data_IF_606098854074
#
_entry.id   IF_606098854074
#
_cell.length_a   1.000
_cell.length_b   1.000
_cell.length_c   1.000
_cell.angle_alpha   90.00
_cell.angle_beta   90.00
_cell.angle_gamma   90.00
#
_symmetry.space_group_name_H-M   'P 1'
#
loop_
_entity.id
_entity.type
_entity.pdbx_description
1 polymer ?
#
# COMPACT_ATOMS: atom_id res chain seq x y z
N UNK A 1 72.19 -20.25 -20.10
CA UNK A 1 70.87 -21.08 -19.87
C UNK A 1 70.19 -20.88 -18.41
N UNK A 2 70.54 -19.77 -17.79
CA UNK A 2 69.82 -19.30 -16.73
C UNK A 2 68.70 -18.75 -17.69
N UNK A 3 68.84 -17.52 -18.88
CA UNK A 3 67.45 -16.67 -19.30
C UNK A 3 66.34 -17.51 -19.48
N UNK A 4 66.37 -18.78 -20.32
CA UNK A 4 65.24 -19.61 -20.85
C UNK A 4 64.24 -20.35 -19.45
N UNK A 5 65.18 -20.53 -18.36
CA UNK A 5 64.49 -20.86 -17.25
C UNK A 5 63.44 -19.38 -16.22
N UNK A 6 63.78 -18.54 -16.30
CA UNK A 6 63.30 -17.18 -16.10
C UNK A 6 61.80 -17.08 -16.74
N UNK A 7 62.32 -17.11 -18.16
CA UNK A 7 61.02 -16.82 -19.27
C UNK A 7 59.87 -18.04 -18.85
N UNK A 8 60.19 -19.11 -18.86
CA UNK A 8 59.45 -20.08 -18.62
C UNK A 8 58.61 -20.35 -17.05
N UNK A 9 59.42 -19.52 -16.25
CA UNK A 9 58.44 -19.43 -14.79
C UNK A 9 58.09 -18.01 -14.88
N UNK A 10 58.03 -17.24 -15.28
CA UNK A 10 57.16 -15.68 -15.58
C UNK A 10 56.15 -16.36 -16.60
N UNK A 11 56.15 -17.39 -17.69
CA UNK A 11 55.18 -17.76 -18.25
C UNK A 11 54.14 -18.39 -17.31
N UNK A 12 54.36 -19.47 -16.93
CA UNK A 12 53.63 -20.33 -16.05
C UNK A 12 53.33 -19.56 -15.00
N UNK A 13 53.71 -18.65 -14.01
CA UNK A 13 52.96 -17.60 -13.61
C UNK A 13 52.29 -16.45 -14.09
N UNK A 14 52.16 -16.26 -14.90
CA UNK A 14 51.90 -15.55 -16.25
C UNK A 14 49.59 -16.29 -16.35
N UNK A 15 50.32 -17.90 -16.53
CA UNK A 15 48.79 -18.97 -17.12
C UNK A 15 48.26 -18.85 -15.22
N UNK A 16 49.29 -19.48 -14.54
CA UNK A 16 48.28 -19.76 -13.12
C UNK A 16 47.42 -18.08 -12.65
N UNK A 17 48.52 -17.05 -12.81
CA UNK A 17 47.41 -15.48 -12.71
C UNK A 17 45.95 -15.67 -13.03
N UNK A 18 46.35 -15.98 -14.29
CA UNK A 18 45.08 -15.45 -15.28
C UNK A 18 43.88 -16.75 -14.75
N UNK A 19 44.52 -18.13 -14.52
CA UNK A 19 43.43 -18.68 -14.28
C UNK A 19 42.93 -18.82 -13.03
N UNK A 20 43.43 -18.35 -12.23
CA UNK A 20 42.87 -17.88 -10.94
C UNK A 20 41.82 -16.78 -11.17
N UNK A 21 42.42 -15.99 -11.53
CA UNK A 21 41.72 -14.36 -12.29
C UNK A 21 40.44 -15.15 -12.66
N UNK A 22 40.32 -15.83 -13.67
CA UNK A 22 38.78 -16.66 -14.32
C UNK A 22 38.35 -17.20 -13.18
N UNK A 23 38.47 -17.83 -12.76
CA UNK A 23 38.18 -18.56 -11.50
C UNK A 23 37.11 -18.12 -10.59
N UNK A 24 38.18 -16.58 -10.02
CA UNK A 24 37.39 -16.23 -8.78
C UNK A 24 36.31 -15.41 -9.81
N UNK A 25 36.63 -15.17 -11.36
CA UNK A 25 35.51 -14.26 -12.71
C UNK A 25 33.88 -14.84 -12.30
N UNK A 26 34.42 -16.18 -12.44
CA UNK A 26 32.92 -17.34 -12.27
C UNK A 26 32.60 -17.24 -11.22
N UNK A 27 33.42 -17.28 -10.28
CA UNK A 27 32.35 -17.30 -8.64
C UNK A 27 31.82 -16.44 -8.54
N UNK A 28 32.69 -15.34 -8.43
CA UNK A 28 31.67 -14.23 -8.34
C UNK A 28 30.12 -13.94 -9.24
N UNK A 29 30.53 -14.33 -10.91
CA UNK A 29 29.18 -14.77 -11.66
C UNK A 29 27.87 -15.64 -10.91
N UNK A 30 28.65 -16.76 -10.73
CA UNK A 30 27.72 -17.74 -10.07
C UNK A 30 27.06 -17.29 -8.65
N UNK A 31 27.64 -16.33 -7.65
CA UNK A 31 26.75 -15.95 -6.32
C UNK A 31 26.08 -15.17 -6.94
N UNK A 32 25.84 -13.61 -7.45
CA UNK A 32 25.90 -13.05 -8.05
C UNK A 32 24.56 -13.32 -8.62
N UNK A 33 24.60 -14.00 -9.66
CA UNK A 33 23.05 -14.51 -10.58
C UNK A 33 22.40 -15.71 -9.50
N UNK A 34 22.89 -16.34 -8.83
CA UNK A 34 21.80 -17.08 -7.66
C UNK A 34 21.61 -16.16 -6.41
N UNK A 35 22.26 -15.15 -6.06
CA UNK A 35 21.78 -14.01 -5.54
C UNK A 35 20.47 -13.76 -6.11
N UNK A 36 20.76 -12.97 -6.88
CA UNK A 36 19.69 -11.83 -7.49
C UNK A 36 18.18 -13.01 -8.09
N UNK A 37 18.34 -14.07 -8.66
CA UNK A 37 17.57 -15.15 -9.02
C UNK A 37 16.45 -15.63 -7.61
N UNK A 38 17.42 -16.01 -6.40
CA UNK A 38 16.90 -15.83 -5.36
C UNK A 38 15.78 -14.69 -4.82
N UNK A 39 16.29 -13.89 -4.72
CA UNK A 39 15.44 -12.59 -4.35
C UNK A 39 14.31 -12.04 -5.44
N UNK A 40 14.49 -11.65 -6.86
CA UNK A 40 13.74 -11.31 -8.01
C UNK A 40 13.44 -12.14 -9.20
N UNK A 41 13.36 -13.68 -9.13
CA UNK A 41 13.00 -14.23 -9.71
C UNK A 41 13.20 -14.10 -11.00
N UNK A 42 14.34 -13.58 -11.61
CA UNK A 42 14.78 -13.06 -12.88
C UNK A 42 16.37 -12.93 -12.98
N UNK A 43 16.84 -13.14 -14.24
CA UNK A 43 18.49 -13.05 -14.66
C UNK A 43 19.24 -11.79 -14.49
N UNK A 44 20.32 -11.74 -13.75
CA UNK A 44 20.81 -10.25 -13.52
C UNK A 44 21.44 -9.40 -15.20
N UNK A 45 21.81 -10.68 -15.91
CA UNK A 45 22.49 -10.42 -17.21
C UNK A 45 21.54 -9.74 -18.15
N UNK A 46 20.43 -10.35 -17.72
CA UNK A 46 19.29 -9.50 -18.58
C UNK A 46 19.02 -7.88 -18.64
N UNK A 47 18.60 -8.19 -16.85
CA UNK A 47 18.01 -6.90 -16.32
C UNK A 47 19.48 -5.65 -15.66
N UNK A 48 20.64 -5.80 -15.93
CA UNK A 48 21.85 -4.99 -15.96
C UNK A 48 22.40 -5.04 -16.98
N UNK A 49 22.61 -3.54 -17.34
CA UNK A 49 23.37 -2.79 -18.39
C UNK A 49 24.92 -3.50 -17.94
N UNK A 50 25.71 -3.69 -19.12
CA UNK A 50 26.95 -4.28 -18.90
C UNK A 50 28.18 -3.56 -18.92
N UNK A 51 27.44 -2.11 -18.93
CA UNK A 51 28.57 -1.51 -18.72
C UNK A 51 27.94 0.27 -17.58
N UNK A 52 29.21 0.50 -17.04
CA UNK A 52 29.02 2.00 -15.32
C UNK A 52 28.65 2.98 -16.37
N UNK A 53 27.00 3.46 -16.29
CA UNK A 53 26.45 4.76 -16.49
C UNK A 53 26.93 5.58 -15.61
N UNK A 54 26.55 7.18 -15.99
CA UNK A 54 26.60 8.38 -15.25
C UNK A 54 25.36 8.62 -14.74
N UNK A 55 24.27 9.17 -14.18
CA UNK A 55 23.84 9.50 -14.01
C UNK A 55 23.38 11.27 -13.71
N UNK A 56 23.05 12.17 -14.79
CA UNK A 56 22.83 13.39 -15.05
C UNK A 56 22.25 13.97 -13.63
N UNK A 57 21.56 14.72 -13.25
CA UNK A 57 20.91 15.89 -12.46
C UNK A 57 19.75 14.84 -11.75
N UNK A 58 19.56 14.27 -10.49
CA UNK A 58 18.80 12.93 -10.34
C UNK A 58 17.59 14.34 -9.36
N UNK A 59 16.89 15.29 -9.89
CA UNK A 59 15.89 16.10 -9.18
C UNK A 59 14.57 15.08 -9.18
N UNK A 60 13.99 15.12 -7.95
CA UNK A 60 12.98 14.40 -7.06
C UNK A 60 12.98 12.76 -7.26
N UNK A 61 14.15 12.47 -6.90
CA UNK A 61 15.03 11.08 -6.02
C UNK A 61 15.08 11.79 -4.62
N UNK A 62 14.55 10.36 -4.24
CA UNK A 62 14.22 10.48 -2.40
C UNK A 62 16.66 10.71 -1.98
N UNK A 63 16.75 11.54 -1.31
CA UNK A 63 18.24 12.19 -0.86
C UNK A 63 18.70 11.08 -0.41
N UNK A 64 18.04 9.79 0.24
CA UNK A 64 19.41 8.44 0.51
C UNK A 64 19.17 7.78 -0.28
N UNK A 65 18.47 7.37 -1.55
CA UNK A 65 18.55 7.15 -2.55
C UNK A 65 20.31 7.57 -3.62
N UNK A 66 19.72 8.90 -3.77
CA UNK A 66 21.16 9.80 -4.39
C UNK A 66 22.36 9.52 -4.07
N UNK A 67 22.68 9.59 -2.44
CA UNK A 67 23.83 9.12 -1.94
C UNK A 67 24.04 7.83 -1.93
N UNK A 68 23.42 6.87 -2.14
CA UNK A 68 23.68 5.51 -2.52
C UNK A 68 24.09 5.56 -3.77
N UNK A 69 23.19 6.24 -4.94
CA UNK A 69 24.08 6.57 -5.98
C UNK A 69 25.34 7.10 -6.19
N UNK A 70 25.23 8.14 -5.71
CA UNK A 70 26.83 8.24 -5.79
C UNK A 70 27.88 7.71 -5.29
N UNK A 71 27.62 7.23 -4.40
CA UNK A 71 28.79 5.79 -3.70
C UNK A 71 29.03 5.08 -4.38
N UNK A 72 28.35 4.65 -5.19
CA UNK A 72 28.30 3.44 -6.95
C UNK A 72 28.70 4.50 -7.58
N UNK A 73 28.40 5.66 -7.98
CA UNK A 73 29.86 5.90 -8.95
C UNK A 73 31.16 6.38 -8.57
N UNK A 74 31.34 6.74 -7.34
CA UNK A 74 32.51 7.30 -6.68
C UNK A 74 33.27 5.51 -6.70
N UNK A 75 33.15 4.79 -6.53
CA UNK A 75 33.55 3.20 -6.54
C UNK A 75 33.89 3.03 -8.40
N UNK A 76 32.69 3.52 -9.11
CA UNK A 76 33.24 3.04 -10.69
C UNK A 76 34.07 3.86 -11.26
N UNK A 77 34.21 5.66 -11.15
CA UNK A 77 35.27 6.44 -11.33
C UNK A 77 36.49 6.22 -10.63
N UNK A 78 36.59 5.62 -9.31
CA UNK A 78 37.61 5.67 -9.10
C UNK A 78 38.06 4.18 -9.94
N UNK A 79 37.63 2.77 -9.37
CA UNK A 79 38.23 2.18 -10.58
C UNK A 79 38.59 2.54 -12.03
N UNK A 80 37.92 2.80 -12.93
CA UNK A 80 38.06 3.65 -14.55
C UNK A 80 39.19 3.99 -14.05
N UNK A 81 39.31 5.13 -13.49
CA UNK A 81 40.89 5.71 -12.99
C UNK A 81 41.84 4.79 -12.88
N UNK A 82 42.22 4.01 -12.12
CA UNK A 82 43.01 2.99 -12.08
C UNK A 82 43.78 2.25 -13.25
N UNK A 83 42.79 1.52 -14.10
CA UNK A 83 43.08 1.02 -15.13
C UNK A 83 43.26 1.60 -16.48
N UNK A 84 43.23 3.12 -16.07
CA UNK A 84 43.46 4.32 -17.11
C UNK A 84 45.00 3.68 -17.81
N UNK A 85 45.83 3.50 -16.76
CA UNK A 85 47.10 3.48 -16.68
C UNK A 85 47.57 2.05 -17.41
N UNK A 86 46.69 0.82 -17.20
CA UNK A 86 46.77 -0.42 -17.71
C UNK A 86 45.82 -0.29 -19.09
N UNK A 87 46.97 -0.18 -20.07
CA UNK A 87 46.32 -0.12 -21.55
C UNK A 87 45.29 -1.30 -22.20
N UNK A 88 44.44 -1.78 -21.46
CA UNK A 88 43.13 -2.67 -21.92
C UNK A 88 41.96 -1.90 -21.37
N UNK A 89 41.24 -1.27 -22.15
CA UNK A 89 39.80 -0.32 -21.97
C UNK A 89 38.64 -1.36 -22.44
N UNK A 90 38.90 -2.66 -22.52
CA UNK A 90 38.25 -3.60 -22.89
C UNK A 90 37.77 -4.75 -21.73
N UNK A 91 39.09 -4.29 -20.48
CA UNK A 91 38.56 -5.28 -19.13
C UNK A 91 37.46 -4.88 -18.39
N UNK A 92 36.27 -3.96 -18.52
CA UNK A 92 35.40 -3.93 -17.47
C UNK A 92 33.97 -4.20 -18.26
N UNK A 93 33.93 -4.39 -19.48
CA UNK A 93 32.47 -4.81 -20.09
C UNK A 93 32.34 -6.18 -19.72
N UNK A 94 30.80 -6.19 -18.96
CA UNK A 94 30.46 -7.47 -18.46
C UNK A 94 30.86 -7.89 -16.45
N UNK A 95 31.84 -6.75 -16.28
CA UNK A 95 31.99 -7.07 -15.08
C UNK A 95 31.53 -7.80 -13.78
N UNK A 96 30.83 -8.69 -13.07
CA UNK A 96 29.78 -9.21 -12.29
C UNK A 96 29.47 -7.75 -11.32
N UNK A 97 30.84 -6.95 -10.93
CA UNK A 97 30.77 -6.24 -9.41
C UNK A 97 29.36 -4.95 -10.30
N UNK A 98 29.83 -4.48 -11.74
CA UNK A 98 29.62 -3.64 -12.02
C UNK A 98 28.08 -3.68 -12.44
N UNK A 99 27.81 -4.95 -12.63
CA UNK A 99 26.10 -5.18 -12.97
C UNK A 99 25.64 -5.25 -11.83
N UNK A 100 25.97 -6.10 -10.98
CA UNK A 100 25.41 -5.75 -9.59
C UNK A 100 24.87 -4.26 -9.10
N UNK A 101 25.80 -3.46 -9.44
CA UNK A 101 26.08 -1.62 -9.26
C UNK A 101 25.08 -0.80 -9.79
N UNK A 102 25.13 -1.45 -11.17
CA UNK A 102 24.23 -0.95 -12.21
C UNK A 102 22.73 -1.44 -11.50
N UNK A 103 22.44 -2.46 -11.54
CA UNK A 103 21.21 -2.93 -11.29
C UNK A 103 20.73 -2.54 -9.93
N UNK A 104 21.25 -1.73 -9.09
CA UNK A 104 21.27 -1.50 -7.81
C UNK A 104 20.51 0.12 -8.20
N UNK A 105 21.53 0.78 -8.88
CA UNK A 105 21.64 1.68 -9.19
C UNK A 105 20.78 2.32 -10.21
N UNK A 106 19.67 1.61 -11.17
CA UNK A 106 18.71 1.74 -11.83
C UNK A 106 17.43 1.59 -11.19
N UNK A 107 17.41 0.18 -10.27
CA UNK A 107 16.43 0.63 -9.02
C UNK A 107 16.40 1.58 -8.31
N UNK A 108 17.40 2.61 -8.08
CA UNK A 108 17.35 3.47 -6.96
C UNK A 108 17.28 4.74 -7.63
N UNK A 109 17.48 4.66 -8.90
CA UNK A 109 16.82 5.89 -9.80
C UNK A 109 15.27 5.79 -9.58
N UNK A 110 14.39 5.12 -9.64
CA UNK A 110 12.96 4.69 -9.68
C UNK A 110 12.36 5.09 -8.43
N UNK A 111 12.70 5.39 -6.97
CA UNK A 111 12.73 6.23 -6.26
C UNK A 111 12.45 7.47 -6.55
N UNK A 112 11.22 8.09 -7.24
CA UNK A 112 10.55 9.06 -6.77
C UNK A 112 10.48 9.43 -5.49
N UNK A 113 10.66 10.76 -5.05
CA UNK A 113 9.76 11.68 -3.74
C UNK A 113 7.95 11.23 -3.88
N UNK A 114 7.63 11.29 -5.07
CA UNK A 114 6.30 11.26 -5.28
C UNK A 114 5.76 9.38 -5.34
N UNK A 115 6.88 8.66 -5.72
CA UNK A 115 6.29 7.34 -5.92
C UNK A 115 5.78 6.54 -4.53
N UNK A 116 5.26 5.80 -3.87
CA UNK A 116 4.89 4.96 -2.66
C UNK A 116 5.56 3.93 -3.22
N UNK A 117 7.50 4.01 -2.63
CA UNK A 117 7.21 2.69 -2.17
C UNK A 117 6.99 1.86 -0.98
N UNK A 118 7.02 0.52 -1.42
CA UNK A 118 6.51 0.01 -0.24
C UNK A 118 8.12 -0.48 0.46
N UNK A 119 8.06 -0.63 2.23
CA UNK A 119 9.01 -0.54 3.24
C UNK A 119 9.26 -2.26 2.70
N UNK A 120 8.40 -3.06 2.56
CA UNK A 120 9.06 -4.70 2.27
C UNK A 120 9.88 -4.73 1.15
N UNK A 121 9.69 -3.79 -0.02
CA UNK A 121 10.46 -3.53 -1.44
C UNK A 121 12.39 -2.93 -1.13
N UNK A 122 12.18 -1.59 -0.15
CA UNK A 122 13.32 -1.52 0.31
C UNK A 122 13.93 -2.79 0.91
N UNK A 123 12.82 -3.55 1.92
CA UNK A 123 13.95 -4.67 2.97
C UNK A 123 14.45 -5.61 1.90
N UNK A 124 14.04 -6.16 1.28
CA UNK A 124 14.26 -7.26 -0.19
C UNK A 124 15.48 -6.60 -0.41
N UNK A 125 15.47 -5.11 -1.32
CA UNK A 125 16.92 -4.97 -1.35
C UNK A 125 18.06 -4.59 -0.60
N UNK A 126 17.78 -3.99 0.70
CA UNK A 126 18.60 -4.15 1.50
C UNK A 126 19.15 -5.59 1.67
N UNK A 127 18.43 -6.70 2.07
CA UNK A 127 18.90 -8.18 2.43
C UNK A 127 19.64 -8.73 1.40
N UNK A 128 18.60 -8.30 -0.05
CA UNK A 128 19.93 -8.66 -1.22
C UNK A 128 21.43 -8.12 -1.15
N UNK A 129 20.98 -6.77 -0.78
CA UNK A 129 22.70 -6.04 -0.50
C UNK A 129 24.03 -7.32 0.51
N UNK A 130 22.95 -7.22 1.97
CA UNK A 130 23.80 -7.58 3.00
C UNK A 130 24.34 -9.18 2.44
N UNK A 131 23.26 -10.18 1.55
CA UNK A 131 23.72 -11.01 1.53
C UNK A 131 25.39 -11.31 0.57
N UNK A 132 25.37 -10.12 -0.24
CA UNK A 132 26.73 -10.09 -0.22
C UNK A 132 27.62 -10.00 0.64
N UNK A 133 27.38 -8.70 1.50
CA UNK A 133 28.77 -8.63 2.94
C UNK A 133 29.21 -9.61 3.20
N UNK A 134 27.41 -11.06 3.74
CA UNK A 134 28.10 -12.18 3.98
C UNK A 134 29.02 -13.19 3.54
N UNK A 135 29.18 -13.05 2.17
CA UNK A 135 30.14 -13.63 0.98
C UNK A 135 31.27 -13.35 0.65
N UNK A 136 31.86 -12.33 1.66
CA UNK A 136 33.18 -11.66 1.72
C UNK A 136 34.60 -12.44 0.66
N UNK A 137 34.29 -13.88 1.27
CA UNK A 137 35.74 -14.17 0.21
C UNK A 137 35.45 -14.44 -1.51
N UNK A 138 34.13 -14.53 -1.62
CA UNK A 138 33.54 -14.16 -2.93
C UNK A 138 34.06 -12.95 -4.08
N UNK A 139 34.12 -11.83 -3.19
CA UNK A 139 34.23 -10.73 -3.43
C UNK A 139 35.64 -9.57 -3.06
N UNK A 140 36.88 -10.54 -2.40
CA UNK A 140 38.07 -10.05 -1.76
C UNK A 140 38.43 -8.94 -2.94
N UNK A 141 38.77 -7.51 -2.20
CA UNK A 141 39.79 -6.63 -2.54
C UNK A 141 41.04 -5.86 -1.41
N UNK A 142 41.88 -5.65 -2.68
CA UNK A 142 42.82 -5.36 -1.83
C UNK A 142 43.47 -3.59 -1.31
N UNK A 143 41.60 -3.01 -1.95
CA UNK A 143 41.55 -1.60 -2.09
C UNK A 143 40.82 -0.90 -0.95
N UNK A 144 41.15 -0.11 -0.08
CA UNK A 144 39.89 0.76 0.46
C UNK A 144 38.99 0.71 0.16
N UNK A 145 38.66 1.27 -0.97
CA UNK A 145 37.20 1.61 -1.59
C UNK A 145 37.21 0.30 -2.73
N UNK A 146 36.62 -0.43 -2.38
CA UNK A 146 35.99 -1.81 -2.67
C UNK A 146 34.75 -2.08 -2.89
N UNK A 147 34.15 -3.34 -3.46
CA UNK A 147 33.13 -3.38 -4.00
C UNK A 147 32.10 -3.56 -2.21
N UNK A 148 32.46 -4.41 -1.55
CA UNK A 148 31.98 -4.67 -0.27
C UNK A 148 31.73 -3.50 0.24
N UNK A 149 32.67 -2.54 0.62
CA UNK A 149 32.43 -1.11 1.21
C UNK A 149 32.24 -0.26 0.68
N UNK A 150 31.64 -0.80 -0.80
CA UNK A 150 30.56 0.40 -1.33
C UNK A 150 29.49 0.09 -1.30
N UNK A 151 29.35 -1.35 -1.42
CA UNK A 151 27.67 -1.94 -0.98
C UNK A 151 27.14 -1.55 0.91
N UNK A 152 28.45 -1.60 1.59
CA UNK A 152 27.88 -1.35 3.07
C UNK A 152 27.70 0.39 3.37
N UNK A 153 28.55 1.29 2.31
CA UNK A 153 27.74 2.40 2.09
C UNK A 153 26.43 2.43 1.49
N UNK A 154 26.04 1.98 0.76
CA UNK A 154 24.65 1.44 -0.31
C UNK A 154 23.08 0.86 1.18
N UNK A 155 23.84 0.31 1.84
CA UNK A 155 23.35 -0.74 2.76
C UNK A 155 22.74 0.55 4.07
N UNK A 156 23.81 1.05 4.15
CA UNK A 156 23.54 2.08 5.38
C UNK A 156 22.73 3.62 5.01
N UNK A 157 22.27 3.57 3.49
CA UNK A 157 21.83 4.35 2.86
C UNK A 157 20.10 3.35 2.48
N UNK A 158 20.29 2.53 2.29
CA UNK A 158 18.67 1.96 2.01
C UNK A 158 18.15 1.46 3.73
N UNK A 159 18.92 1.11 4.99
CA UNK A 159 18.63 1.15 6.02
C UNK A 159 17.92 3.02 6.44
N UNK A 160 18.56 3.45 5.76
CA UNK A 160 17.88 5.12 6.56
C UNK A 160 16.49 5.46 5.81
N UNK A 161 16.54 5.09 4.40
CA UNK A 161 15.33 4.90 3.73
C UNK A 161 14.03 4.48 3.42
N UNK A 162 14.72 2.64 4.37
CA UNK A 162 13.46 1.71 4.83
C UNK A 162 13.05 1.87 6.21
N UNK A 163 13.95 3.02 6.53
CA UNK A 163 13.34 3.35 8.64
C UNK A 163 12.20 4.85 7.88
N UNK A 164 12.56 5.80 7.08
CA UNK A 164 11.43 6.48 6.53
C UNK A 164 10.60 6.00 5.89
N UNK A 165 10.60 4.55 4.93
CA UNK A 165 9.44 4.12 4.66
C UNK A 165 8.45 3.82 5.75
N UNK A 166 9.10 2.88 6.35
CA UNK A 166 8.57 2.12 7.60
C UNK A 166 7.42 3.68 8.38
N UNK A 167 8.19 4.63 8.63
CA UNK A 167 7.94 5.59 9.39
C UNK A 167 6.58 6.28 8.59
N UNK A 168 6.64 6.56 7.36
CA UNK A 168 5.53 6.91 6.51
C UNK A 168 4.79 6.01 6.24
N UNK A 169 4.74 5.20 5.86
CA UNK A 169 3.48 3.58 6.11
C UNK A 169 2.55 3.39 7.49
N UNK A 170 3.79 4.42 8.35
CA UNK A 170 3.10 3.74 10.04
C UNK A 170 2.47 5.40 10.39
N UNK A 171 2.05 6.01 9.15
CA UNK A 171 1.87 7.16 10.14
C UNK A 171 0.18 6.44 9.46
N UNK A 172 -1.11 7.39 10.79
CA UNK A 172 -2.18 7.56 10.79
C UNK A 172 -3.00 7.67 9.30
N UNK A 173 -2.46 8.74 8.77
CA UNK A 173 -3.10 9.03 7.20
C UNK A 173 -2.30 7.61 6.40
N UNK A 174 -1.74 7.49 6.15
CA UNK A 174 -1.81 6.29 5.12
C UNK A 174 -2.22 4.74 5.51
N UNK A 175 -2.41 4.84 7.21
CA UNK A 175 -3.87 3.91 7.32
C UNK A 175 -4.95 3.77 7.32
N UNK A 176 -5.27 4.96 7.39
CA UNK A 176 -7.07 5.16 7.08
C UNK A 176 -6.74 5.43 5.89
N UNK A 177 -6.41 6.01 4.85
CA UNK A 177 -6.14 5.70 3.47
C UNK A 177 -6.26 4.65 2.92
N UNK A 178 -5.64 3.32 3.28
CA UNK A 178 -5.49 2.52 3.30
C UNK A 178 -6.64 1.43 3.56
N UNK A 179 -7.50 1.88 4.30
CA UNK A 179 -8.51 1.32 5.03
C UNK A 179 -9.98 2.06 4.40
N UNK A 180 -9.56 3.07 3.80
CA UNK A 180 -10.62 3.77 2.62
C UNK A 180 -10.85 2.94 1.18
N UNK A 181 -9.32 2.24 1.17
CA UNK A 181 -9.28 2.26 -0.73
C UNK A 181 -9.76 0.46 -0.44
N UNK A 182 -9.37 -0.36 0.73
CA UNK A 182 -10.05 -1.78 1.07
C UNK A 182 -11.57 -1.64 1.08
N UNK A 183 -11.69 -0.87 2.10
CA UNK A 183 -13.41 -0.65 1.88
C UNK A 183 -13.88 -0.34 0.66
N UNK A 184 -13.58 0.00 0.08
CA UNK A 184 -14.16 0.81 -1.81
C UNK A 184 -13.98 -0.61 -2.35
N UNK A 185 -12.50 -1.47 -2.56
CA UNK A 185 -12.91 -2.60 -3.28
C UNK A 185 -14.03 -3.65 -2.58
N UNK A 186 -13.80 -3.47 -1.02
CA UNK A 186 -14.82 -4.34 -0.69
C UNK A 186 -16.62 -3.96 -0.87
N UNK A 187 -16.78 -2.56 -1.52
CA UNK A 187 -17.81 -2.63 -2.24
C UNK A 187 -18.00 -2.67 -3.50
N UNK A 188 -17.25 -2.98 -3.96
CA UNK A 188 -16.92 -3.09 -5.37
C UNK A 188 -17.24 -4.47 -5.68
N UNK A 189 -16.98 -5.66 -5.20
CA UNK A 189 -16.31 -6.86 -4.48
C UNK A 189 -17.87 -7.34 -4.29
N UNK A 190 -18.61 -6.65 -3.55
CA UNK A 190 -19.84 -6.90 -3.19
C UNK A 190 -21.23 -6.52 -4.10
N UNK A 191 -20.54 -5.74 -5.29
CA UNK A 191 -21.96 -5.46 -6.21
C UNK A 191 -22.36 -6.75 -6.96
N UNK A 192 -21.38 -7.54 -7.12
CA UNK A 192 -21.73 -8.69 -8.17
C UNK A 192 -22.69 -9.76 -7.11
N UNK A 193 -22.55 -9.72 -5.84
CA UNK A 193 -23.57 -10.58 -5.44
C UNK A 193 -24.55 -9.75 -4.99
N UNK A 194 -25.02 -7.92 -4.87
CA UNK A 194 -26.26 -7.17 -5.37
C UNK A 194 -27.02 -8.17 -6.49
N UNK A 195 -26.18 -7.89 -7.34
CA UNK A 195 -26.65 -8.55 -8.84
C UNK A 195 -27.32 -9.73 -9.28
N UNK A 196 -26.25 -10.84 -8.83
CA UNK A 196 -26.81 -11.88 -9.49
C UNK A 196 -27.06 -13.01 -8.26
N UNK A 197 -26.90 -12.71 -7.37
CA UNK A 197 -27.30 -13.56 -5.97
C UNK A 197 -28.72 -13.81 -5.76
N UNK A 198 -29.91 -13.25 -5.72
CA UNK A 198 -31.35 -13.39 -6.23
C UNK A 198 -32.17 -13.13 -7.18
N UNK A 199 -31.59 -12.13 -8.00
CA UNK A 199 -32.16 -11.40 -9.04
C UNK A 199 -32.37 -12.71 -10.65
N UNK A 200 -33.31 -12.22 -11.27
CA UNK A 200 -33.91 -13.10 -12.69
C UNK A 200 -32.88 -12.11 -13.45
N UNK A 201 -31.97 -12.98 -14.44
CA UNK A 201 -31.15 -12.64 -15.52
C UNK A 201 -31.77 -11.39 -16.16
N UNK A 202 -31.21 -10.19 -16.86
CA UNK A 202 -32.25 -9.42 -17.92
C UNK A 202 -31.91 -10.28 -19.28
N UNK A 203 -33.56 -10.25 -19.56
CA UNK A 203 -33.55 -11.44 -20.69
C UNK A 203 -32.87 -9.88 -21.46
N UNK A 204 -31.90 -10.23 -22.36
CA UNK A 204 -30.90 -9.97 -23.38
C UNK A 204 -31.87 -9.62 -24.59
N UNK A 205 -32.43 -8.30 -24.32
CA UNK A 205 -32.29 -7.32 -25.54
C UNK A 205 -31.44 -6.69 -25.91
N UNK A 206 -30.88 -7.07 -27.03
CA UNK A 206 -29.63 -6.51 -27.74
C UNK A 206 -28.21 -6.16 -27.38
N UNK A 207 -27.07 -7.32 -27.44
CA UNK A 207 -26.02 -7.18 -26.88
C UNK A 207 -25.11 -6.32 -27.80
N UNK A 208 -25.59 -5.34 -28.01
CA UNK A 208 -24.76 -4.63 -29.43
C UNK A 208 -23.81 -3.52 -29.11
N UNK A 209 -24.25 -2.53 -28.05
CA UNK A 209 -23.57 -0.96 -27.97
C UNK A 209 -23.89 -0.21 -26.66
N UNK A 210 -24.20 -0.34 -25.38
CA UNK A 210 -24.36 0.15 -24.36
C UNK A 210 -24.18 -0.23 -23.12
N UNK A 211 -22.94 0.41 -22.45
CA UNK A 211 -23.28 0.76 -20.89
C UNK A 211 -24.00 0.60 -20.23
N UNK A 212 -25.02 -0.31 -20.35
CA UNK A 212 -26.13 -0.49 -19.95
C UNK A 212 -26.42 -0.36 -18.52
N UNK A 213 -27.22 0.58 -17.77
CA UNK A 213 -28.14 0.42 -15.99
C UNK A 213 -27.67 -0.89 -15.34
N UNK A 214 -26.71 -0.97 -14.51
CA UNK A 214 -26.78 -2.56 -13.91
C UNK A 214 -27.45 -2.91 -13.26
N UNK A 215 -28.53 -2.81 -13.15
CA UNK A 215 -30.09 -2.85 -12.82
C UNK A 215 -31.15 -2.96 -13.39
N UNK A 216 -32.12 -3.74 -13.51
CA UNK A 216 -33.38 -3.25 -14.12
C UNK A 216 -34.02 -2.32 -12.76
N UNK A 217 -34.17 -1.49 -13.52
CA UNK A 217 -35.11 -0.23 -12.31
C UNK A 217 -36.34 -0.24 -12.98
N UNK A 218 -37.27 -1.50 -13.80
CA UNK A 218 -38.19 -1.52 -13.79
C UNK A 218 -38.92 -2.15 -12.61
N UNK A 219 -38.06 -3.00 -12.00
CA UNK A 219 -38.14 -3.99 -10.56
C UNK A 219 -38.07 -3.38 -9.38
N UNK A 220 -38.46 -3.67 -8.85
CA UNK A 220 -38.55 -3.21 -6.75
C UNK A 220 -37.34 -3.29 -6.42
N UNK A 221 -36.56 -4.53 -6.68
CA UNK A 221 -35.07 -4.55 -6.22
C UNK A 221 -34.31 -3.86 -7.10
N UNK A 222 -34.44 -3.82 -8.39
CA UNK A 222 -33.66 -3.84 -9.29
C UNK A 222 -33.18 -1.43 -9.09
N UNK A 223 -34.74 -1.30 -8.66
CA UNK A 223 -34.51 0.24 -8.24
C UNK A 223 -34.24 0.26 -6.45
N UNK A 224 -33.99 -0.47 -5.59
CA UNK A 224 -33.32 -0.27 -4.55
C UNK A 224 -31.83 -0.52 -4.65
N UNK A 225 -31.51 -1.49 -5.24
CA UNK A 225 -30.19 -1.25 -5.52
C UNK A 225 -29.66 -0.17 -6.35
N UNK A 226 -30.15 0.13 -7.16
CA UNK A 226 -29.89 1.72 -7.72
C UNK A 226 -29.40 2.85 -7.14
N UNK A 227 -31.06 2.88 -5.86
CA UNK A 227 -30.94 4.10 -4.58
C UNK A 227 -30.29 3.70 -3.69
N UNK A 228 -29.76 2.81 -3.33
CA UNK A 228 -28.78 2.06 -2.40
C UNK A 228 -27.26 3.32 -3.19
N UNK A 229 -26.75 2.58 -4.53
CA UNK A 229 -25.66 2.81 -4.91
C UNK A 229 -25.65 4.59 -5.59
N UNK A 230 -26.90 5.45 -5.25
CA UNK A 230 -26.65 6.66 -5.98
C UNK A 230 -26.35 7.50 -4.00
N UNK A 231 -26.54 6.34 -3.49
CA UNK A 231 -26.56 7.28 -1.79
C UNK A 231 -25.48 8.35 -1.80
N UNK A 232 -25.35 8.89 -1.41
CA UNK A 232 -24.22 10.23 -1.36
C UNK A 232 -22.81 9.27 -0.56
N UNK A 233 -22.76 8.59 0.16
CA UNK A 233 -21.32 7.74 0.47
C UNK A 233 -21.04 6.94 -0.73
N UNK A 234 -21.58 6.47 -1.19
CA UNK A 234 -21.20 5.44 -2.35
C UNK A 234 -20.66 6.28 -2.97
N UNK A 235 -20.91 7.52 -3.58
CA UNK A 235 -20.90 7.90 -4.66
C UNK A 235 -19.77 8.99 -4.21
N UNK A 236 -19.32 9.41 -3.06
CA UNK A 236 -18.02 9.89 -2.69
C UNK A 236 -17.16 8.92 -2.88
N UNK A 237 -17.45 7.42 -2.40
CA UNK A 237 -16.29 6.66 -2.17
C UNK A 237 -16.09 5.75 -3.52
N UNK A 238 -16.90 6.25 -5.01
CA UNK A 238 -16.49 6.48 -6.35
C UNK A 238 -15.60 7.46 -6.83
N UNK A 239 -15.12 7.56 -7.76
CA UNK A 239 -14.17 8.67 -7.64
C UNK A 239 -14.88 9.76 -8.88
N UNK A 240 -16.18 9.13 -9.28
CA UNK A 240 -17.12 10.18 -9.34
C UNK A 240 -18.05 11.43 -9.15
N UNK A 241 -16.79 12.79 -9.56
CA UNK A 241 -17.67 13.84 -8.97
C UNK A 241 -18.72 13.99 -9.67
N UNK A 242 -19.71 13.75 -10.28
CA UNK A 242 -21.11 13.56 -10.78
C UNK A 242 -22.00 14.84 -9.94
N UNK A 243 -22.48 15.83 -10.35
CA UNK A 243 -23.19 16.52 -9.64
C UNK A 243 -24.55 15.94 -9.68
N UNK A 244 -25.54 16.39 -8.07
CA UNK A 244 -26.68 15.70 -7.91
C UNK A 244 -27.51 16.51 -8.42
N UNK A 245 -28.00 15.91 -9.78
CA UNK A 245 -29.37 16.78 -10.32
C UNK A 245 -30.87 15.99 -9.29
N UNK A 246 -31.40 16.94 -8.56
CA UNK A 246 -32.52 17.18 -8.00
C UNK A 246 -33.25 15.99 -8.60
N UNK A 247 -32.74 14.37 -8.74
CA UNK A 247 -33.95 13.55 -9.18
C UNK A 247 -35.02 13.68 -7.84
N UNK A 248 -36.29 13.30 -8.09
CA UNK A 248 -37.60 13.16 -7.75
C UNK A 248 -37.53 11.58 -7.36
N UNK A 249 -36.66 11.02 -7.18
CA UNK A 249 -36.69 9.73 -6.86
C UNK A 249 -36.73 9.35 -5.15
N UNK A 250 -37.72 8.51 -4.99
CA UNK A 250 -38.08 8.26 -3.23
C UNK A 250 -36.45 7.74 -3.00
N UNK A 251 -35.99 8.18 -1.76
CA UNK A 251 -35.06 7.61 -1.17
C UNK A 251 -34.80 6.53 -0.94
N UNK A 252 -33.20 5.93 -0.82
CA UNK A 252 -32.73 4.54 -0.25
C UNK A 252 -33.55 4.09 0.95
N UNK A 253 -33.75 4.63 2.06
CA UNK A 253 -34.59 4.40 3.03
C UNK A 253 -35.99 4.15 2.88
N UNK A 254 -36.60 4.80 1.82
CA UNK A 254 -37.80 4.86 1.45
C UNK A 254 -38.04 3.28 0.98
N UNK A 255 -37.65 3.66 -0.01
CA UNK A 255 -37.51 2.08 -1.00
C UNK A 255 -37.27 1.01 -0.28
N UNK A 256 -36.57 0.90 0.69
CA UNK A 256 -35.89 -0.21 1.29
C UNK A 256 -36.96 -0.88 2.35
N UNK A 257 -37.88 0.35 3.03
CA UNK A 257 -39.04 -0.03 4.21
C UNK A 257 -40.18 -0.35 3.30
N UNK A 258 -40.35 0.02 1.55
CA UNK A 258 -41.51 -0.41 0.60
C UNK A 258 -41.14 -1.56 -0.07
N UNK A 259 -39.88 -1.75 -0.07
CA UNK A 259 -39.66 -3.48 -0.66
C UNK A 259 -39.57 -4.26 0.46
N UNK A 260 -39.12 -3.81 1.90
CA UNK A 260 -39.27 -4.96 3.08
C UNK A 260 -40.88 -5.47 3.11
N UNK A 261 -41.49 -4.25 3.32
CA UNK A 261 -42.91 -4.83 3.46
C UNK A 261 -43.14 -5.46 3.08
N UNK A 262 -43.26 -5.22 1.29
CA UNK A 262 -43.58 -5.83 -0.09
C UNK A 262 -43.10 -7.50 -0.14
N UNK A 263 -41.91 -7.67 0.37
CA UNK A 263 -40.77 -9.16 0.66
C UNK A 263 -41.75 -9.89 1.76
N UNK A 264 -41.63 -9.10 2.49
CA UNK A 264 -41.98 -10.02 3.94
C UNK A 264 -43.19 -10.23 4.66
N UNK A 265 -44.18 -9.52 4.02
CA UNK A 265 -45.31 -9.71 4.77
C UNK A 265 -46.25 -10.77 3.65
N UNK A 266 -46.25 -10.34 2.50
CA UNK A 266 -46.35 -11.56 1.74
C UNK A 266 -46.24 -12.45 1.63
N UNK A 267 -47.01 -13.43 1.09
CA UNK A 267 -46.39 -15.28 0.85
C UNK A 267 -45.65 -14.81 -0.18
N UNK A 268 -45.88 -14.50 -1.13
CA UNK A 268 -44.94 -14.53 -2.55
C UNK A 268 -44.69 -13.02 -2.87
N UNK A 269 -43.41 -12.93 -3.24
CA UNK A 269 -42.99 -11.38 -4.32
C UNK A 269 -43.74 -11.23 -5.26
N UNK A 270 -44.05 -9.97 -5.49
CA UNK A 270 -44.66 -9.25 -6.52
C UNK A 270 -44.30 -9.95 -7.98
N UNK A 271 -44.71 -10.13 -9.27
CA UNK A 271 -44.00 -10.06 -10.44
C UNK A 271 -42.48 -9.32 -10.90
N UNK A 272 -43.22 -7.92 -10.07
CA UNK A 272 -42.29 -6.48 -10.77
C UNK A 272 -41.21 -6.38 -9.32
N UNK A 273 -41.30 -7.69 -8.68
CA UNK A 273 -39.54 -7.82 -7.09
C UNK A 273 -38.35 -7.67 -8.12
N UNK A 274 -38.70 -8.58 -9.45
CA UNK A 274 -37.08 -8.80 -10.23
C UNK A 274 -36.36 -9.85 -9.47
N UNK A 275 -36.93 -10.45 -8.65
CA UNK A 275 -36.10 -11.85 -7.94
C UNK A 275 -36.20 -13.00 -8.78
N UNK A 276 -35.61 -13.41 -8.93
CA UNK A 276 -35.55 -15.23 -9.63
C UNK A 276 -36.75 -16.38 -9.15
N UNK A 277 -37.82 -16.95 -9.81
CA UNK A 277 -39.38 -16.87 -9.57
C UNK A 277 -39.04 -17.64 -8.16
N UNK A 278 -38.03 -18.95 -7.94
CA UNK A 278 -37.72 -19.56 -6.82
C UNK A 278 -37.23 -18.97 -5.41
N UNK A 279 -36.73 -17.52 -5.60
CA UNK A 279 -36.73 -16.93 -4.15
C UNK A 279 -37.87 -15.94 -4.21
N UNK A 280 -39.06 -15.53 -5.05
CA UNK A 280 -40.19 -14.81 -5.31
C UNK A 280 -41.13 -15.90 -3.74
N UNK A 281 -40.72 -17.40 -3.77
CA UNK A 281 -41.71 -18.14 -2.83
C UNK A 281 -41.66 -17.84 -1.10
N UNK A 282 -42.78 -18.32 -1.26
CA UNK A 282 -42.42 -17.98 0.95
C UNK A 282 -41.16 -19.30 1.39
N UNK A 283 -40.91 -19.83 0.24
CA UNK A 283 -39.88 -21.26 1.42
C UNK A 283 -38.58 -20.42 1.27
N UNK A 284 -38.25 -18.67 0.49
CA UNK A 284 -37.34 -18.61 0.71
C UNK A 284 -37.19 -16.86 1.29
N UNK A 285 -38.48 -16.68 2.10
CA UNK A 285 -38.22 -15.11 3.05
C UNK A 285 -37.17 -15.43 3.93
N UNK A 286 -36.62 -15.99 4.14
CA UNK A 286 -35.02 -15.67 5.22
C UNK A 286 -34.24 -15.32 4.28
N UNK A 287 -34.34 -15.51 2.43
CA UNK A 287 -33.11 -15.54 1.97
C UNK A 287 -33.89 -13.76 1.25
N UNK A 288 -34.70 -13.53 0.94
CA UNK A 288 -35.10 -12.03 1.16
C UNK A 288 -34.81 -11.32 2.08
N UNK A 289 -34.96 -11.50 2.96
CA UNK A 289 -34.71 -10.70 4.70
C UNK A 289 -33.19 -10.51 4.43
N UNK A 290 -32.53 -11.84 4.52
CA UNK A 290 -30.77 -11.61 4.25
C UNK A 290 -30.30 -10.82 3.25
N UNK A 291 -31.23 -10.77 2.30
CA UNK A 291 -30.97 -9.64 1.42
C UNK A 291 -31.07 -8.15 1.47
N UNK A 292 -31.96 -7.96 1.74
CA UNK A 292 -32.83 -6.58 2.35
C UNK A 292 -31.79 -6.06 3.70
N UNK A 293 -31.37 -7.10 4.81
CA UNK A 293 -30.47 -6.78 5.53
C UNK A 293 -28.82 -6.37 4.89
N UNK A 294 -28.51 -7.36 3.99
CA UNK A 294 -26.90 -7.10 3.04
C UNK A 294 -27.28 -5.53 2.95
N UNK A 295 -28.38 -5.04 2.28
CA UNK A 295 -28.39 -3.24 1.41
C UNK A 295 -28.24 -2.74 2.20
N UNK A 296 -28.72 -3.24 3.76
CA UNK A 296 -28.95 -2.23 5.36
C UNK A 296 -27.59 -1.93 5.42
N UNK A 297 -26.92 -3.34 5.92
CA UNK A 297 -25.37 -3.13 6.41
C UNK A 297 -24.70 -2.68 5.76
N UNK A 298 -24.47 -2.52 4.17
CA UNK A 298 -23.50 -1.85 3.06
C UNK A 298 -23.61 -0.60 3.15
N UNK A 299 -24.66 0.32 3.30
CA UNK A 299 -24.83 1.20 3.49
C UNK A 299 -24.55 1.96 4.75
N UNK A 300 -24.53 1.14 5.58
CA UNK A 300 -24.36 1.80 6.64
C UNK A 300 -22.88 1.55 7.19
N UNK A 301 -22.23 0.42 6.24
CA UNK A 301 -20.76 0.38 6.40
C UNK A 301 -20.27 1.37 5.29
N UNK A 302 -20.57 1.93 4.08
CA UNK A 302 -20.06 2.92 3.13
C UNK A 302 -20.66 4.26 3.86
N UNK A 303 -21.67 4.64 5.14
CA UNK A 303 -21.64 5.73 5.99
C UNK A 303 -20.41 6.18 6.76
N UNK A 304 -20.26 4.66 7.46
CA UNK A 304 -18.91 4.89 8.51
C UNK A 304 -17.74 5.10 7.99
N UNK A 305 -17.44 4.11 6.90
CA UNK A 305 -15.83 4.46 6.01
C UNK A 305 -16.15 5.46 5.73
N UNK A 306 -16.84 6.48 5.18
CA UNK A 306 -16.89 7.76 4.66
C UNK A 306 -16.46 8.90 5.69
N UNK A 307 -16.73 8.64 6.78
CA UNK A 307 -16.95 9.46 8.05
C UNK A 307 -15.04 9.11 8.17
N UNK A 308 -14.69 8.68 8.18
CA UNK A 308 -13.11 8.24 8.47
C UNK A 308 -11.88 9.76 7.65
N UNK A 309 -12.58 9.60 6.18
CA UNK A 309 -11.83 10.59 5.46
C UNK A 309 -11.65 12.05 6.23
N UNK A 310 -12.42 12.70 7.16
CA UNK A 310 -11.81 14.00 7.67
C UNK A 310 -10.65 13.98 8.60
N UNK A 311 -11.02 12.02 9.16
CA UNK A 311 -9.81 11.68 10.08
C UNK A 311 -8.54 11.69 9.20
N UNK A 312 -8.78 11.16 7.78
CA UNK A 312 -7.27 11.10 7.01
C UNK A 312 -6.87 12.50 7.10
N UNK A 313 -8.21 13.44 6.32
CA UNK A 313 -7.01 14.97 6.45
C UNK A 313 -6.64 15.35 7.31
N UNK A 314 -7.12 15.69 8.82
CA UNK A 314 -6.66 15.79 9.85
C UNK A 314 -5.15 15.25 10.34
N UNK A 315 -4.87 14.18 9.80
CA UNK A 315 -3.81 13.10 10.13
C UNK A 315 -2.60 13.66 9.11
N UNK A 316 -3.23 14.20 7.48
CA UNK A 316 -2.30 14.28 6.57
C UNK A 316 -1.96 15.97 7.07
N UNK A 317 -3.02 16.88 7.81
CA UNK A 317 -2.08 18.24 8.19
C UNK A 317 -1.45 18.02 9.60
N UNK A 318 -1.75 17.63 10.39
CA UNK A 318 -1.59 17.50 12.27
C UNK A 318 -0.42 16.19 12.50
N UNK A 319 -0.40 14.91 11.83
CA UNK A 319 -0.13 13.93 11.80
C UNK A 319 -1.06 13.09 12.79
N UNK A 320 -0.22 11.94 13.60
CA UNK A 320 -0.41 10.93 14.47
C UNK A 320 -0.99 11.44 15.67
N UNK A 321 0.05 12.72 16.10
CA UNK A 321 -0.76 14.07 17.03
C UNK A 321 -2.10 14.19 17.19
N UNK A 322 -2.54 14.57 16.15
CA UNK A 322 -3.98 15.35 15.89
C UNK A 322 -4.59 13.57 15.74
N UNK A 323 -4.43 12.79 15.58
CA UNK A 323 -5.36 11.85 15.49
C UNK A 323 -5.54 11.08 17.45
N UNK A 324 -4.43 11.41 18.08
CA UNK A 324 -4.27 11.17 19.25
C UNK A 324 -5.30 11.78 19.96
N UNK A 325 -5.24 13.08 19.87
CA UNK A 325 -6.35 14.14 20.07
C UNK A 325 -7.45 13.64 20.16
N UNK A 326 -8.41 13.10 18.90
CA UNK A 326 -9.51 12.57 18.46
C UNK A 326 -9.67 11.34 18.62
N UNK A 327 -8.96 10.66 19.63
CA UNK A 327 -9.06 9.21 19.61
C UNK A 327 -10.31 8.64 20.04
N UNK A 328 -10.91 10.02 21.29
CA UNK A 328 -12.25 9.04 21.94
C UNK A 328 -13.18 8.67 20.40
N UNK A 329 -13.59 10.01 19.47
CA UNK A 329 -14.39 9.83 18.39
C UNK A 329 -13.58 8.85 17.43
N UNK A 330 -12.58 8.94 17.10
CA UNK A 330 -12.15 7.95 15.76
C UNK A 330 -12.45 6.66 16.40
N UNK A 331 -11.91 5.97 17.40
CA UNK A 331 -12.33 4.45 18.50
C UNK A 331 -13.72 4.30 18.28
N UNK A 332 -14.39 5.06 18.52
CA UNK A 332 -16.07 4.91 18.52
C UNK A 332 -16.23 4.79 17.16
N UNK A 333 -15.96 5.77 16.11
CA UNK A 333 -16.49 5.88 14.67
C UNK A 333 -15.67 3.89 14.28
N UNK A 334 -14.04 3.78 14.63
CA UNK A 334 -13.68 2.15 14.08
C UNK A 334 -14.67 1.18 14.94
N UNK A 335 -15.10 0.72 15.93
CA UNK A 335 -16.10 0.03 16.54
C UNK A 335 -16.98 -0.12 15.85
N UNK A 336 -18.13 1.27 15.53
CA UNK A 336 -19.23 1.09 14.58
C UNK A 336 -18.88 0.27 13.61
N UNK A 337 -17.66 1.10 12.83
CA UNK A 337 -17.54 0.41 11.37
C UNK A 337 -16.90 -0.91 11.50
N UNK A 338 -16.43 -1.74 12.28
CA UNK A 338 -16.12 -2.88 13.03
C UNK A 338 -17.54 -3.76 12.90
N UNK A 339 -18.46 -3.28 13.93
CA UNK A 339 -19.43 -4.09 13.73
C UNK A 339 -20.48 -4.04 12.48
N UNK A 340 -20.62 -2.94 11.58
CA UNK A 340 -21.04 -2.50 10.73
C UNK A 340 -20.52 -3.95 9.39
N UNK A 341 -19.12 -3.74 9.39
CA UNK A 341 -18.61 -4.75 8.83
C UNK A 341 -18.94 -6.04 8.67
N UNK A 342 -18.56 -6.74 10.31
CA UNK A 342 -19.08 -7.78 10.77
C UNK A 342 -20.93 -8.65 10.53
N UNK A 343 -21.43 -7.46 10.41
CA UNK A 343 -23.18 -7.50 10.04
C UNK A 343 -22.71 -7.70 8.36
N UNK A 344 -22.12 -6.98 7.74
CA UNK A 344 -22.49 -7.08 6.24
C UNK A 344 -21.86 -8.35 5.65
N UNK A 345 -20.78 -8.71 6.66
CA UNK A 345 -20.73 -10.62 6.30
C UNK A 345 -21.55 -11.52 6.64
N UNK A 346 -22.42 -11.42 7.53
CA UNK A 346 -23.02 -12.18 7.84
C UNK A 346 -24.18 -12.21 6.44
N UNK A 347 -24.73 -10.82 6.56
CA UNK A 347 -25.54 -11.38 5.66
C UNK A 347 -25.48 -11.55 4.22
N UNK A 348 -24.17 -10.97 3.79
CA UNK A 348 -23.62 -11.78 2.72
C UNK A 348 -23.95 -12.82 2.88
N UNK A 349 -22.94 -13.37 4.00
CA UNK A 349 -22.68 -14.99 3.49
C UNK A 349 -24.18 -16.12 3.78
N UNK A 350 -25.50 -15.26 4.29
CA UNK A 350 -26.23 -15.96 4.23
C UNK A 350 -27.08 -15.89 2.98
N UNK A 351 -27.26 -14.83 1.70
CA UNK A 351 -27.40 -14.85 0.97
C UNK A 351 -26.82 -15.61 -0.28
N UNK A 352 -25.28 -15.88 0.14
CA UNK A 352 -24.81 -16.36 -0.68
C UNK A 352 -25.16 -18.20 -0.47
N UNK A 353 -25.03 -18.54 0.54
CA UNK A 353 -25.61 -20.15 1.37
C UNK A 353 -27.22 -19.99 0.38
N UNK A 354 -28.16 -19.30 0.69
CA UNK A 354 -29.30 -19.31 -0.02
C UNK A 354 -28.89 -19.76 -1.17
N UNK A 355 -28.11 -18.58 -1.91
CA UNK A 355 -28.03 -19.10 -3.67
C UNK A 355 -27.01 -19.97 -4.20
N UNK A 356 -25.84 -20.65 -3.30
CA UNK A 356 -25.41 -21.83 -3.49
C UNK A 356 -25.97 -23.01 -3.08
N UNK A 357 -27.45 -22.99 -2.62
CA UNK A 357 -28.38 -24.38 -2.02
C UNK A 357 -29.21 -24.52 -3.70
N UNK A 358 -29.84 -23.20 -3.96
CA UNK A 358 -30.55 -23.29 -4.63
C UNK A 358 -29.78 -23.52 -6.15
N UNK A 359 -28.74 -22.96 -6.10
CA UNK A 359 -27.68 -23.92 -7.78
C UNK A 359 -27.73 -25.43 -7.32
N UNK A 360 -27.34 -25.93 -6.56
CA UNK A 360 -27.28 -27.01 -6.05
C UNK A 360 -28.92 -28.22 -6.34
N UNK A 361 -29.85 -27.32 -6.21
CA UNK A 361 -31.20 -27.90 -6.08
C UNK A 361 -31.41 -27.95 -7.67
N UNK A 362 -31.01 -26.75 -8.37
CA UNK A 362 -31.15 -26.61 -10.08
C UNK A 362 -30.05 -27.82 -10.94
N UNK A 363 -28.87 -28.02 -9.80
CA UNK A 363 -27.74 -28.80 -10.64
C UNK A 363 -28.50 -30.14 -10.72
N UNK A 364 -29.19 -30.57 -9.72
CA UNK A 364 -29.56 -32.04 -9.61
C UNK A 364 -31.07 -31.86 -10.68
N UNK A 365 -31.23 -30.91 -11.10
CA UNK A 365 -32.49 -30.77 -12.05
C UNK A 365 -32.36 -30.44 -13.15
N UNK A 366 -30.71 -30.49 -14.00
CA UNK A 366 -30.22 -29.66 -15.24
C UNK A 366 -31.55 -29.96 -16.08
N UNK A 367 -31.53 -31.49 -16.77
CA UNK A 367 -31.98 -31.34 -18.16
C UNK A 367 -33.48 -30.83 -18.37
N UNK A 368 -34.01 -30.26 -16.97
CA UNK A 368 -35.35 -29.26 -16.96
C UNK A 368 -35.04 -27.91 -16.70
N UNK A 369 -33.79 -27.92 -16.50
CA UNK A 369 -33.32 -26.23 -16.32
C UNK A 369 -33.86 -25.67 -17.17
N UNK A 370 -34.56 -24.40 -17.20
CA UNK A 370 -34.50 -23.52 -18.30
C UNK A 370 -33.40 -22.27 -17.92
N UNK A 371 -33.62 -21.65 -19.79
CA UNK A 371 -32.41 -20.74 -20.29
C UNK A 371 -31.94 -19.48 -19.07
N UNK A 372 -33.43 -19.33 -18.83
CA UNK A 372 -32.73 -18.03 -17.72
C UNK A 372 -32.21 -18.43 -16.46
N UNK A 373 -32.46 -19.76 -15.81
CA UNK A 373 -31.85 -20.36 -14.94
C UNK A 373 -30.32 -20.98 -15.19
N UNK A 374 -29.92 -21.17 -15.97
CA UNK A 374 -28.81 -21.63 -16.62
C UNK A 374 -27.90 -20.17 -17.23
N UNK A 375 -28.26 -19.06 -17.07
CA UNK A 375 -27.86 -17.80 -17.14
C UNK A 375 -27.44 -17.43 -15.70
N UNK A 376 -28.30 -17.29 -14.86
CA UNK A 376 -28.15 -17.14 -13.69
C UNK A 376 -26.88 -17.80 -12.90
N UNK A 377 -27.04 -19.00 -13.03
CA UNK A 377 -26.59 -20.23 -12.69
C UNK A 377 -24.96 -19.56 -13.46
N UNK A 378 -24.59 -19.11 -14.07
CA UNK A 378 -23.53 -18.57 -15.41
C UNK A 378 -22.88 -17.34 -14.32
N UNK A 379 -23.52 -16.32 -14.26
CA UNK A 379 -23.64 -15.07 -13.44
C UNK A 379 -23.06 -14.96 -12.15
N UNK A 380 -23.39 -16.39 -11.42
CA UNK A 380 -22.79 -16.51 -10.27
C UNK A 380 -21.31 -16.78 -10.05
N UNK A 381 -20.48 -17.63 -11.42
CA UNK A 381 -19.12 -17.29 -11.44
C UNK A 381 -18.24 -15.71 -11.08
N UNK A 382 -18.86 -14.94 -11.44
CA UNK A 382 -18.62 -13.49 -10.64
C UNK A 382 -18.52 -13.00 -9.41
N UNK A 383 -19.02 -14.08 -9.13
CA UNK A 383 -18.99 -13.86 -7.15
C UNK A 383 -17.20 -14.42 -7.00
N UNK A 384 -16.74 -13.55 -6.41
CA UNK A 384 -15.90 -14.15 -5.27
C UNK A 384 -15.81 -14.21 -4.26
N UNK A 385 -16.21 -15.03 -3.45
CA UNK A 385 -16.64 -15.38 -2.23
C UNK A 385 -15.49 -15.44 -1.49
N UNK A 386 -13.72 -16.09 -1.73
CA UNK A 386 -12.67 -16.15 -1.44
C UNK A 386 -12.19 -14.40 -0.73
N UNK A 387 -12.02 -13.94 -2.34
CA UNK A 387 -12.08 -12.93 -2.26
C UNK A 387 -12.55 -11.78 -1.27
N UNK A 388 -13.47 -11.54 -1.13
CA UNK A 388 -14.50 -11.03 -0.08
C UNK A 388 -14.61 -11.31 1.64
N UNK A 389 -13.97 -12.52 1.64
CA UNK A 389 -13.24 -13.49 3.28
C UNK A 389 -12.49 -12.62 3.47
N UNK A 390 -11.44 -12.66 2.38
CA UNK A 390 -10.09 -12.04 2.84
C UNK A 390 -9.88 -10.72 2.80
N UNK A 391 -10.99 -9.62 1.99
CA UNK A 391 -10.56 -8.77 2.57
C UNK A 391 -11.35 -7.88 3.54
N UNK A 392 -12.24 -9.16 4.13
CA UNK A 392 -13.00 -8.71 5.53
C UNK A 392 -11.91 -8.73 6.46
N UNK A 393 -11.33 -9.97 6.78
CA UNK A 393 -10.21 -10.16 7.55
C UNK A 393 -9.52 -8.97 7.45
N UNK A 394 -8.84 -8.56 6.21
CA UNK A 394 -7.70 -7.36 6.28
C UNK A 394 -8.43 -6.02 6.44
N UNK A 395 -9.41 -5.69 6.33
CA UNK A 395 -10.37 -4.68 7.47
C UNK A 395 -10.01 -4.63 8.61
N UNK A 396 -10.62 -6.08 8.88
CA UNK A 396 -10.81 -6.11 10.40
C UNK A 396 -9.38 -5.87 11.43
N UNK A 397 -8.53 -6.24 10.78
CA UNK A 397 -6.90 -6.12 11.25
C UNK A 397 -6.66 -4.57 11.19
N UNK A 398 -6.93 -3.79 9.89
CA UNK A 398 -6.88 -2.45 9.81
C UNK A 398 -7.30 -1.67 11.05
N UNK A 399 -8.30 -2.23 11.43
CA UNK A 399 -9.20 -1.55 12.43
C UNK A 399 -8.49 -1.58 13.54
N UNK A 400 -7.86 -2.55 14.19
CA UNK A 400 -7.01 -3.14 15.44
C UNK A 400 -5.72 -2.02 15.42
N UNK A 401 -5.22 -2.01 13.92
CA UNK A 401 -4.20 -1.66 13.54
C UNK A 401 -3.71 0.14 13.38
N UNK A 402 -5.07 0.46 13.32
CA UNK A 402 -5.53 2.10 13.78
C UNK A 402 -5.82 2.49 15.26
N UNK A 403 -6.71 1.48 15.93
CA UNK A 403 -6.72 1.35 17.42
C UNK A 403 -5.28 1.54 18.32
N UNK A 404 -4.55 0.96 17.85
CA UNK A 404 -3.33 0.57 18.42
C UNK A 404 -2.61 2.08 18.06
N UNK A 405 -2.29 2.63 16.98
CA UNK A 405 -2.01 3.94 16.35
C UNK A 405 -2.19 5.55 17.40
N UNK A 406 -3.61 4.88 17.85
CA UNK A 406 -3.84 6.39 18.85
C UNK A 406 -4.23 5.77 20.26
N UNK A 407 -3.60 5.07 20.45
CA UNK A 407 -3.63 4.17 21.77
C UNK A 407 -2.43 5.18 22.81
N UNK A 408 -2.84 5.65 24.32
CA UNK A 408 -2.22 6.25 24.63
C UNK A 408 -1.29 6.31 25.29
N UNK A 409 -0.54 4.79 25.14
CA UNK A 409 0.69 4.75 25.11
C UNK A 409 1.63 5.24 23.52
N UNK A 410 0.70 5.31 22.76
CA UNK A 410 1.54 6.18 21.12
C UNK A 410 1.55 7.93 21.62
N UNK A 411 0.14 8.37 21.99
CA UNK A 411 0.33 9.37 22.62
C UNK A 411 0.87 10.08 23.79
N UNK A 412 1.83 9.00 24.49
CA UNK A 412 2.54 9.07 25.38
C UNK A 412 4.12 9.22 24.69
N UNK A 413 4.09 8.59 23.72
CA UNK A 413 5.74 8.25 22.87
C UNK A 413 5.95 9.35 21.96
N UNK A 414 4.32 10.13 21.74
CA UNK A 414 4.45 11.15 20.77
C UNK A 414 4.88 12.20 21.28
N UNK A 415 4.22 12.65 22.37
CA UNK A 415 4.87 13.92 23.59
C UNK A 415 5.96 13.88 23.84
N UNK A 416 7.04 12.48 23.92
CA UNK A 416 7.88 12.47 24.45
C UNK A 416 9.13 12.81 23.33
N UNK A 417 8.55 12.07 22.23
CA UNK A 417 9.17 12.85 20.56
C UNK A 417 9.58 13.88 20.15
N UNK A 418 8.41 14.67 20.61
CA UNK A 418 7.68 16.13 20.36
C UNK A 418 8.47 16.94 21.35
N UNK A 419 9.11 16.58 22.81
CA UNK A 419 9.85 17.27 23.94
C UNK A 419 10.97 17.17 23.52
N UNK A 420 11.74 16.14 22.87
CA UNK A 420 13.12 15.76 22.79
C UNK A 420 13.31 16.46 21.28
N UNK A 421 12.72 16.01 20.60
CA UNK A 421 13.11 16.64 19.07
C UNK A 421 13.25 18.64 19.30
N UNK A 422 11.74 19.07 19.91
CA UNK A 422 12.27 20.68 20.53
C UNK A 422 13.49 20.88 21.56
N UNK A 423 13.87 20.13 22.40
CA UNK A 423 14.79 19.94 23.27
C UNK A 423 16.52 20.21 22.31
N UNK A 424 16.38 19.23 21.30
CA UNK A 424 17.35 19.17 20.33
C UNK A 424 17.42 20.26 19.51
N UNK A 425 16.23 20.82 19.17
CA UNK A 425 16.29 22.48 18.08
C UNK A 425 16.69 23.53 18.78
N UNK A 426 16.69 23.72 20.25
CA UNK A 426 16.85 24.81 21.19
C UNK A 426 18.51 24.37 21.51
N UNK A 427 18.99 23.34 21.59
CA UNK A 427 20.09 23.20 21.49
C UNK A 427 20.81 23.24 20.39
N UNK A 428 20.41 23.21 19.28
CA UNK A 428 21.02 23.41 17.97
C UNK A 428 20.73 25.04 17.68
N UNK A 429 19.92 25.64 17.95
CA UNK A 429 20.19 27.34 17.98
C UNK A 429 21.20 27.82 19.36
N UNK A 430 20.91 27.42 20.37
CA UNK A 430 22.13 27.79 21.02
C UNK A 430 23.30 27.14 21.17
N UNK A 431 23.61 26.67 20.14
CA UNK A 431 24.75 26.16 19.73
C UNK A 431 26.39 27.10 19.56
N UNK A 432 27.08 27.43 20.13
CA UNK A 432 28.32 28.57 19.91
C UNK A 432 28.33 28.51 18.03
N UNK A 433 28.31 27.27 17.42
CA UNK A 433 28.69 27.14 15.84
C UNK A 433 27.63 27.58 14.90
N UNK A 434 26.25 27.65 14.90
CA UNK A 434 25.31 28.07 14.82
C UNK A 434 24.93 29.82 15.26
N UNK A 435 25.26 30.25 16.63
CA UNK A 435 25.34 31.63 16.75
C UNK A 435 26.39 31.87 15.91
N UNK A 436 27.23 31.82 15.85
CA UNK A 436 28.32 32.78 14.88
C UNK A 436 28.37 32.75 13.91
N UNK A 437 27.12 31.79 13.00
CA UNK A 437 27.07 32.22 11.48
C UNK A 437 26.10 32.92 11.21
N UNK A 438 24.80 33.48 12.44
CA UNK A 438 23.91 33.90 12.21
C UNK A 438 24.39 35.19 12.00
N UNK A 439 23.74 36.11 11.33
CA UNK A 439 24.00 37.88 10.70
C UNK A 439 23.14 38.23 11.18
N UNK A 440 22.18 37.74 11.59
CA UNK A 440 21.40 38.78 13.25
C UNK A 440 21.35 37.90 14.04
N UNK A 441 21.26 38.73 16.09
CA UNK A 441 20.86 37.79 16.96
C UNK A 441 19.41 37.03 16.98
N UNK A 442 19.38 35.99 17.27
CA UNK A 442 18.00 35.14 17.76
C UNK A 442 17.62 36.07 18.58
N UNK A 443 16.28 36.44 18.47
CA UNK A 443 15.38 36.81 19.53
C UNK A 443 15.47 36.40 20.80
N UNK A 444 16.05 37.05 22.32
CA UNK A 444 16.50 36.89 23.42
C UNK A 444 15.35 36.10 23.81
N UNK A 445 14.51 35.83 23.68
CA UNK A 445 13.30 34.59 23.99
C UNK A 445 12.93 33.76 23.36
N UNK A 446 13.39 33.26 22.24
CA UNK A 446 13.26 32.04 20.90
C UNK A 446 13.55 30.75 22.01
N UNK A 447 14.89 30.85 22.22
CA UNK A 447 15.46 29.46 23.18
C UNK A 447 14.70 29.11 24.44
N UNK A 448 14.34 30.37 25.00
CA UNK A 448 13.24 30.39 26.32
C UNK A 448 12.03 29.81 26.46
N UNK A 449 11.25 30.02 25.25
CA UNK A 449 10.42 29.77 24.45
C UNK A 449 10.21 28.28 23.83
N UNK A 450 11.31 27.93 23.63
CA UNK A 450 11.30 26.39 22.98
C UNK A 450 11.62 25.57 24.42
N UNK A 451 12.07 26.03 25.28
CA UNK A 451 12.49 24.97 26.10
C UNK A 451 11.14 25.30 27.37
N UNK A 452 10.69 26.15 27.16
CA UNK A 452 9.08 26.18 27.82
C UNK A 452 8.13 25.46 27.58
N UNK A 453 7.82 25.53 25.58
CA UNK A 453 6.69 24.47 25.58
C UNK A 453 7.70 23.00 25.36
N UNK A 454 8.75 22.64 25.21
CA UNK A 454 9.40 21.30 25.76
C UNK A 454 9.24 21.37 27.44
N UNK A 455 9.42 21.96 28.18
CA UNK A 455 8.70 21.78 29.63
C UNK A 455 7.47 21.02 29.73
N UNK A 456 6.60 21.56 28.75
CA UNK A 456 4.91 21.10 29.11
C UNK A 456 4.04 21.93 30.21
N UNK A 457 4.68 22.76 30.51
CA UNK A 457 4.44 24.17 31.73
C UNK A 457 3.18 24.48 30.54
N UNK A 458 1.91 24.53 31.26
CA UNK A 458 0.28 25.29 30.46
C UNK A 458 1.22 27.07 30.55
N UNK A 459 1.37 27.18 29.19
CA UNK A 459 1.64 28.98 29.51
C UNK A 459 0.80 29.82 29.62
N UNK A 460 -0.10 29.49 30.17
CA UNK A 460 -1.10 30.15 31.09
C UNK A 460 -1.34 30.69 32.29
N UNK A 461 -0.12 29.76 33.17
CA UNK A 461 0.06 30.14 34.22
C UNK A 461 1.16 31.29 34.87
N UNK A 462 1.93 31.93 33.94
CA UNK A 462 2.74 33.08 34.16
C UNK A 462 2.43 34.10 33.20
N UNK A 463 1.89 34.83 34.10
CA UNK A 463 2.19 36.46 33.89
C UNK A 463 1.15 37.31 33.53
N UNK A 464 -0.57 37.09 33.74
CA UNK A 464 -1.43 38.50 33.76
C UNK A 464 -1.50 39.04 35.12
N UNK A 465 -0.37 39.23 35.41
CA UNK A 465 0.42 39.81 36.70
C UNK A 465 0.73 40.94 36.81
N UNK A 466 -0.26 42.57 36.51
CA UNK A 466 0.17 43.51 37.08
C UNK A 466 0.98 44.23 35.54
N UNK A 467 0.23 45.51 35.05
CA UNK A 467 0.28 46.41 33.96
C UNK A 467 -0.52 47.86 34.40
N UNK A 468 -0.43 47.68 35.65
CA UNK A 468 -0.79 48.54 36.39
C UNK A 468 0.22 49.78 37.71
N UNK A 469 0.81 50.35 37.10
CA UNK A 469 1.58 51.80 37.42
C UNK A 469 1.95 52.82 36.04
#
# INVERSE_FOLDING_TARGET
MTGVIEVAAASAAIAVFARNKHEKERQEERVASELYKRFFNADLCEESPDRATIVGNLVGVDVNAVAAVRAIERYQKERRHRFMYLSSSAEHVGDTRTRVLEELKQWLMTLSMDAAISAGTVANRLDYCSQFLLRAPAFEAQNEISFLATLGEVCRHLERLFQQTVSLERTGEAKIGHLLSLGKELVEATKPVLRFSLFAPQSALDEADAALPDFDLSTAGGRLVAALLREVHFRRLGDSPGELEGSTSPGFPELLEETSRSWLEAPSAGQDSGLLVAFAQEAHVEARKSFLDLCRHLDRFCFFLMALQPYQKVAAAGGDAALCWLRRGLCHLLQELGKALLQLRQARLAVLHASKKHLQELAKQLPKSGKLERRWMQDLRHIDDQRLDELHKILSKGFAEVQSMISAAREVELKSMAKQGLQNIASAFLSADFQARCSLALPDRLAAEMRELASGVPVGAVGVAQISS
#
